data_IF_635261414674
#
_entry.id   IF_635261414674
#
_cell.length_a   1.000
_cell.length_b   1.000
_cell.length_c   1.000
_cell.angle_alpha   90.00
_cell.angle_beta   90.00
_cell.angle_gamma   90.00
#
_symmetry.space_group_name_H-M   'P 1'
#
loop_
_entity.id
_entity.type
_entity.pdbx_description
1 polymer ?
#
# COMPACT_ATOMS: atom_id res chain seq x y z
N UNK A 1 3.47 -14.59 -0.76
CA UNK A 1 2.32 -13.72 -0.17
C UNK A 1 2.55 -12.24 -0.20
N UNK A 2 2.12 -11.10 -0.71
CA UNK A 2 2.09 -9.77 -1.19
C UNK A 2 1.99 -9.20 0.29
N UNK A 3 3.01 -8.28 0.03
CA UNK A 3 2.34 -6.80 1.08
C UNK A 3 2.13 -5.76 0.31
N UNK A 4 0.71 -5.17 0.40
CA UNK A 4 0.61 -3.76 -0.11
C UNK A 4 1.14 -2.58 0.48
N UNK A 5 1.72 -1.74 -0.59
CA UNK A 5 2.21 -0.04 -0.50
C UNK A 5 2.03 0.69 -1.44
N UNK A 6 1.50 1.50 -1.08
CA UNK A 6 0.63 3.01 -1.68
C UNK A 6 1.81 4.13 -1.95
N UNK A 7 2.18 4.17 -2.96
CA UNK A 7 2.94 5.34 -2.92
C UNK A 7 1.77 6.85 -3.77
N UNK A 8 1.89 8.06 -3.29
CA UNK A 8 1.36 9.39 -3.07
C UNK A 8 1.88 10.54 -3.37
N UNK A 9 1.27 11.20 -4.07
CA UNK A 9 1.66 12.66 -3.99
C UNK A 9 0.36 13.64 -3.54
N UNK A 10 0.51 14.85 -2.57
CA UNK A 10 -0.97 15.32 -2.34
C UNK A 10 -0.01 16.74 -2.33
N UNK A 11 -1.07 17.86 -3.25
CA UNK A 11 -0.78 19.02 -3.09
C UNK A 11 -0.61 19.61 -1.79
N UNK A 12 -0.62 18.88 -0.47
CA UNK A 12 -0.47 19.63 0.66
C UNK A 12 1.74 19.05 0.99
N UNK A 13 1.50 18.21 0.18
CA UNK A 13 3.28 17.89 0.45
C UNK A 13 3.74 17.94 -0.67
N UNK A 14 5.37 18.77 -0.37
CA UNK A 14 6.33 18.78 -1.90
C UNK A 14 6.93 17.35 -1.32
N UNK A 15 6.36 16.42 -0.78
CA UNK A 15 7.04 15.30 -0.98
C UNK A 15 6.27 13.96 -1.19
N UNK A 16 6.99 12.44 -1.77
CA UNK A 16 6.23 11.56 -2.13
C UNK A 16 5.88 10.94 -0.60
N UNK A 17 4.82 10.43 -0.64
CA UNK A 17 4.18 10.04 0.90
C UNK A 17 3.87 8.41 0.54
N UNK A 18 4.59 7.55 1.49
CA UNK A 18 4.84 6.12 1.46
C UNK A 18 3.67 5.79 2.28
N UNK A 19 2.56 5.12 2.36
CA UNK A 19 1.96 4.56 3.18
C UNK A 19 1.49 2.85 2.95
N UNK A 20 2.40 2.27 3.90
CA UNK A 20 2.36 0.50 4.27
C UNK A 20 1.62 0.37 4.67
N UNK A 21 1.00 -0.90 4.19
CA UNK A 21 -0.71 -1.80 4.43
C UNK A 21 0.12 -2.63 5.82
N UNK A 22 -0.50 -2.34 7.05
CA UNK A 22 -0.37 -2.92 8.46
C UNK A 22 -1.14 -4.56 8.38
N UNK A 23 -1.76 -4.29 7.57
CA UNK A 23 -2.92 -5.62 7.72
C UNK A 23 -2.42 -6.88 6.90
N UNK A 24 -1.35 -6.85 5.71
CA UNK A 24 -0.89 -7.66 4.99
C UNK A 24 -0.03 -8.85 5.83
N UNK A 25 0.75 -9.88 5.49
CA UNK A 25 0.32 -9.66 3.77
C UNK A 25 -0.52 -10.74 2.85
N UNK A 26 -1.00 -10.85 2.08
CA UNK A 26 -2.48 -11.11 1.02
C UNK A 26 -1.35 -12.25 0.52
N UNK A 27 -3.01 -13.09 0.28
CA UNK A 27 -2.06 -14.65 -0.46
C UNK A 27 -2.29 -14.29 -2.09
N UNK A 28 -2.96 -13.59 -2.58
CA UNK A 28 -2.75 -13.18 -3.55
C UNK A 28 -2.41 -11.65 -4.51
N UNK A 29 -2.11 -11.79 -5.47
CA UNK A 29 -1.53 -10.37 -6.01
C UNK A 29 -3.05 -9.70 -6.12
N UNK A 30 -4.14 -10.41 -6.69
CA UNK A 30 -5.69 -9.36 -7.18
C UNK A 30 -5.99 -9.17 -5.24
N UNK A 31 -6.12 -9.45 -4.50
CA UNK A 31 -6.12 -9.43 -3.10
C UNK A 31 -5.19 -8.06 -2.79
N UNK A 32 -4.17 -7.87 -2.77
CA UNK A 32 -3.77 -6.85 -2.51
C UNK A 32 -4.12 -5.81 -3.57
N UNK A 33 -3.80 -5.87 -4.80
CA UNK A 33 -4.23 -4.75 -5.21
C UNK A 33 -5.81 -4.11 -5.15
N UNK A 34 -6.39 -4.77 -4.71
CA UNK A 34 -7.86 -4.54 -3.95
C UNK A 34 -7.32 -3.78 -2.49
N UNK A 35 -6.78 -4.07 -1.94
CA UNK A 35 -6.27 -3.55 -0.75
C UNK A 35 -5.69 -2.34 -0.94
N UNK A 36 -4.75 -2.13 -1.90
CA UNK A 36 -3.90 -0.69 -2.06
C UNK A 36 -5.10 0.54 -2.85
N UNK A 37 -6.45 -0.20 -3.61
CA UNK A 37 -7.36 0.51 -4.26
C UNK A 37 -8.11 1.12 -2.66
N UNK A 38 -8.24 0.52 -1.71
CA UNK A 38 -9.16 0.73 -0.78
C UNK A 38 -7.67 1.97 -0.32
N UNK A 39 -6.76 1.53 0.57
CA UNK A 39 -5.98 2.71 0.90
C UNK A 39 -6.38 3.76 0.07
N UNK A 40 -5.85 3.96 -1.54
CA UNK A 40 -5.54 5.29 -1.76
C UNK A 40 -7.41 6.07 -1.50
N UNK A 41 -7.67 4.91 -1.72
CA UNK A 41 -9.55 5.90 -1.54
C UNK A 41 -9.78 6.59 -0.15
N UNK A 42 -9.20 5.93 0.92
CA UNK A 42 -8.90 6.52 2.61
C UNK A 42 -7.77 7.46 2.50
N UNK A 43 -6.86 7.89 1.51
CA UNK A 43 -6.17 8.70 1.87
C UNK A 43 -6.45 9.97 1.18
N UNK A 44 -7.12 9.72 -0.06
CA UNK A 44 -8.12 10.70 -1.08
C UNK A 44 -9.26 11.06 -0.21
N UNK A 45 -9.79 10.70 0.58
CA UNK A 45 -10.52 11.49 1.71
C UNK A 45 -9.99 12.37 2.66
N UNK A 46 -8.29 12.51 3.10
CA UNK A 46 -8.04 13.48 4.24
C UNK A 46 -6.92 14.45 3.53
N UNK A 47 -6.80 13.65 2.19
CA UNK A 47 -5.31 14.32 1.59
C UNK A 47 -5.73 15.15 0.28
N UNK A 48 -5.55 16.05 -0.14
CA UNK A 48 -5.53 16.41 -1.62
C UNK A 48 -4.44 15.71 -2.48
N UNK A 49 -4.79 14.12 -2.97
CA UNK A 49 -4.02 13.71 -3.85
C UNK A 49 -3.72 13.99 -5.45
N UNK A 50 -3.13 14.05 -5.82
CA UNK A 50 -2.87 14.33 -6.98
C UNK A 50 -2.24 13.03 -8.26
N UNK A 51 -1.63 12.07 -7.32
CA UNK A 51 -1.06 10.32 -7.74
C UNK A 51 -0.76 9.84 -6.86
N UNK A 52 -1.33 8.49 -7.29
CA UNK A 52 -1.32 7.51 -6.31
C UNK A 52 -0.77 6.06 -7.22
N UNK A 53 0.14 5.94 -6.46
CA UNK A 53 0.29 4.28 -7.31
C UNK A 53 -0.09 3.16 -6.09
N UNK A 54 -0.78 2.16 -6.31
CA UNK A 54 -0.62 0.94 -5.53
C UNK A 54 0.30 -0.37 -5.77
N UNK A 55 1.43 -0.48 -4.85
CA UNK A 55 2.50 -1.85 -5.51
C UNK A 55 1.90 -2.91 -4.54
N UNK A 56 2.45 -3.54 -5.03
CA UNK A 56 2.15 -5.04 -4.30
C UNK A 56 3.68 -6.36 -4.92
N UNK A 57 4.56 -6.11 -3.55
CA UNK A 57 5.35 -6.48 -3.27
C UNK A 57 5.67 -7.73 -2.80
N UNK A 58 5.93 -9.40 -3.64
CA UNK A 58 6.17 -10.86 -3.22
C UNK A 58 7.27 -10.41 -1.98
N UNK A 59 6.40 -11.16 -1.09
CA UNK A 59 7.11 -10.75 0.28
C UNK A 59 7.24 -12.91 0.51
N UNK A 60 8.20 -13.22 0.91
CA UNK A 60 8.36 -14.48 1.95
C UNK A 60 8.21 -14.12 3.53
N UNK A 61 7.42 -15.01 3.97
CA UNK A 61 7.34 -15.03 5.42
C UNK A 61 8.34 -16.08 5.99
N UNK A 62 9.16 -15.80 7.27
CA UNK A 62 9.73 -17.04 7.56
C UNK A 62 8.30 -17.73 8.60
N UNK A 63 8.63 -18.94 9.35
CA UNK A 63 7.85 -19.60 10.31
C UNK A 63 7.21 -18.88 11.26
N UNK A 64 7.83 -17.56 11.21
CA UNK A 64 7.81 -16.57 12.58
C UNK A 64 6.34 -15.48 12.34
N UNK A 65 6.42 -15.38 10.84
CA UNK A 65 5.35 -14.97 10.42
C UNK A 65 5.75 -12.74 10.24
N UNK A 66 7.10 -12.73 10.37
CA UNK A 66 8.25 -12.12 9.84
C UNK A 66 8.57 -11.93 8.60
N UNK A 67 8.60 -10.64 7.67
CA UNK A 67 9.06 -10.48 6.17
C UNK A 67 10.73 -10.82 6.48
N UNK A 68 11.07 -11.52 5.23
CA UNK A 68 12.57 -11.94 5.32
C UNK A 68 12.74 -11.10 3.73
#
# INVERSE_FOLDING_TARGET
MFKAIVVIRSLAANSAGQLEDQQGPYATAPECYYRTAQMIKDAAMKLPIVYAVGVCIKVTVNKKGNNI
#
